data_IF_453384769722
#
_entry.id   IF_453384769722
#
_cell.length_a   1.000
_cell.length_b   1.000
_cell.length_c   1.000
_cell.angle_alpha   90.00
_cell.angle_beta   90.00
_cell.angle_gamma   90.00
#
_symmetry.space_group_name_H-M   'P 1'
#
loop_
_entity.id
_entity.type
_entity.pdbx_description
1 polymer ?
#
# COMPACT_ATOMS: atom_id res chain seq x y z
N UNK A 1 -7.91 -47.82 33.36
CA UNK A 1 -6.94 -47.37 32.69
C UNK A 1 -7.85 -46.37 31.41
N UNK A 2 -7.25 -45.29 32.07
CA UNK A 2 -8.21 -44.07 31.07
C UNK A 2 -7.34 -43.94 29.62
N UNK A 3 -8.01 -44.05 28.35
CA UNK A 3 -8.04 -43.73 27.28
C UNK A 3 -7.66 -42.43 27.09
N UNK A 4 -6.23 -41.76 26.70
CA UNK A 4 -5.56 -40.97 26.59
C UNK A 4 -6.30 -40.33 25.08
N UNK A 5 -7.05 -39.24 25.23
CA UNK A 5 -8.24 -38.60 24.19
C UNK A 5 -7.15 -38.24 22.89
N UNK A 6 -7.50 -39.11 22.01
CA UNK A 6 -7.11 -39.18 20.64
C UNK A 6 -7.66 -37.85 20.59
N UNK A 7 -6.71 -36.78 19.65
CA UNK A 7 -6.84 -35.30 19.46
C UNK A 7 -7.32 -35.44 18.56
N UNK A 8 -8.79 -35.23 18.70
CA UNK A 8 -9.95 -34.48 18.15
C UNK A 8 -9.94 -33.50 16.84
N UNK A 9 -8.79 -33.12 16.62
CA UNK A 9 -8.48 -31.55 15.71
C UNK A 9 -7.23 -32.29 14.54
N UNK A 10 -7.98 -31.56 13.61
CA UNK A 10 -6.85 -31.74 12.08
C UNK A 10 -6.25 -31.52 12.82
N UNK A 11 -5.07 -32.15 11.80
CA UNK A 11 -3.48 -31.58 11.94
C UNK A 11 -3.84 -30.24 10.65
N UNK A 12 -2.80 -29.25 10.92
CA UNK A 12 -2.59 -28.16 10.41
C UNK A 12 -2.33 -28.48 8.44
N UNK A 13 -2.36 -27.75 7.88
CA UNK A 13 -2.48 -28.40 6.39
C UNK A 13 -0.72 -27.44 6.13
N UNK A 14 -0.14 -28.10 5.27
CA UNK A 14 1.09 -27.95 5.32
C UNK A 14 1.25 -26.68 3.83
N UNK A 15 0.77 -26.84 3.25
CA UNK A 15 0.52 -25.74 2.39
C UNK A 15 -0.99 -25.51 2.04
N UNK A 16 -1.29 -24.29 2.25
CA UNK A 16 -2.87 -24.31 1.68
C UNK A 16 -3.14 -24.48 0.97
N UNK A 17 -2.70 -25.22 -0.60
CA UNK A 17 -3.42 -25.97 -1.55
C UNK A 17 -3.77 -27.33 -1.49
N UNK A 18 -3.68 -28.06 -0.29
CA UNK A 18 -3.62 -29.01 0.25
C UNK A 18 -5.33 -29.44 0.63
N UNK A 19 -5.80 -28.81 0.39
CA UNK A 19 -7.30 -28.89 0.93
C UNK A 19 -8.40 -28.76 -0.55
N UNK A 20 -9.18 -30.03 -0.54
CA UNK A 20 -9.98 -29.22 -2.21
C UNK A 20 -10.82 -28.34 -1.58
N UNK A 21 -11.16 -27.71 -0.28
CA UNK A 21 -11.83 -26.47 -0.17
C UNK A 21 -11.28 -25.51 0.35
N UNK A 22 -9.83 -25.24 0.28
CA UNK A 22 -8.67 -24.28 0.16
C UNK A 22 -7.94 -23.77 -1.05
N UNK A 23 -8.43 -23.30 -1.80
CA UNK A 23 -8.05 -22.39 -2.66
C UNK A 23 -7.49 -20.94 -2.13
N UNK A 24 -5.70 -21.14 -1.87
CA UNK A 24 -5.50 -19.66 -1.53
C UNK A 24 -5.51 -18.90 -2.70
N UNK A 25 -6.43 -17.36 -2.10
CA UNK A 25 -6.66 -16.82 -3.15
C UNK A 25 -5.66 -16.63 -4.11
N UNK A 26 -6.23 -17.01 -5.35
CA UNK A 26 -4.43 -16.91 -6.38
C UNK A 26 -4.07 -15.84 -6.40
N UNK A 27 -2.93 -15.76 -6.15
CA UNK A 27 -2.40 -14.06 -6.50
C UNK A 27 -1.97 -13.44 -7.70
N UNK A 28 -2.72 -13.54 -8.59
CA UNK A 28 -2.79 -12.71 -9.99
C UNK A 28 -1.95 -11.32 -9.51
N UNK A 29 -0.77 -12.04 -10.25
CA UNK A 29 0.61 -11.30 -10.26
C UNK A 29 0.47 -10.00 -11.40
N UNK A 30 -0.33 -8.94 -11.07
CA UNK A 30 -0.35 -8.49 -12.70
C UNK A 30 1.07 -8.54 -13.57
N UNK A 31 0.87 -8.66 -14.99
CA UNK A 31 1.84 -8.64 -16.01
C UNK A 31 2.88 -7.67 -15.74
N UNK A 32 2.46 -6.46 -14.99
CA UNK A 32 3.22 -5.19 -15.49
C UNK A 32 2.69 -4.64 -17.09
N UNK A 33 3.08 -3.55 -17.40
CA UNK A 33 2.87 -2.59 -18.31
C UNK A 33 4.66 -2.68 -19.63
N UNK A 34 4.20 -2.70 -20.91
CA UNK A 34 5.56 -2.23 -21.31
C UNK A 34 6.17 -0.93 -21.25
N UNK A 35 7.34 -0.79 -20.93
CA UNK A 35 8.08 0.74 -20.77
C UNK A 35 7.47 1.47 -22.23
N UNK A 36 6.52 2.55 -21.40
CA UNK A 36 6.10 4.17 -22.52
C UNK A 36 6.85 4.71 -23.08
N UNK A 37 7.05 5.29 -24.35
CA UNK A 37 7.81 5.99 -24.63
C UNK A 37 8.13 7.10 -24.23
N UNK A 38 8.82 8.19 -23.65
CA UNK A 38 8.15 9.57 -23.37
C UNK A 38 8.10 10.34 -24.15
N UNK A 39 6.84 10.91 -23.48
CA UNK A 39 5.58 11.54 -23.76
C UNK A 39 6.45 13.39 -23.78
N UNK A 40 6.25 14.03 -24.61
CA UNK A 40 6.39 15.64 -24.62
C UNK A 40 5.69 16.26 -23.38
N UNK A 41 6.38 17.12 -22.45
CA UNK A 41 5.79 17.73 -21.76
C UNK A 41 4.89 18.90 -22.14
N UNK A 42 3.72 18.64 -21.84
CA UNK A 42 2.12 19.54 -21.99
C UNK A 42 1.59 20.18 -20.82
N UNK A 43 1.15 21.56 -21.55
CA UNK A 43 0.77 22.01 -20.21
C UNK A 43 -0.89 21.83 -19.83
N UNK A 44 -0.85 21.99 -18.08
CA UNK A 44 -1.88 21.48 -17.92
C UNK A 44 -2.85 22.46 -17.35
N UNK A 45 -3.66 22.22 -16.68
CA UNK A 45 -4.26 23.32 -15.56
C UNK A 45 -3.62 23.75 -14.19
N UNK A 46 -3.23 25.07 -13.68
CA UNK A 46 -2.49 25.36 -12.72
C UNK A 46 -1.23 25.69 -13.03
N UNK A 47 -0.76 25.28 -13.99
CA UNK A 47 0.55 25.59 -14.28
C UNK A 47 0.92 26.85 -14.51
N UNK A 48 2.29 27.64 -14.35
CA UNK A 48 2.30 28.79 -14.48
C UNK A 48 4.35 28.80 -15.45
N UNK A 49 3.60 29.89 -16.08
CA UNK A 49 4.26 29.97 -17.73
C UNK A 49 4.88 31.48 -17.21
N UNK A 50 5.85 31.69 -18.07
CA UNK A 50 6.57 32.99 -18.49
C UNK A 50 6.59 32.90 -19.97
N UNK A 51 5.74 33.97 -20.53
CA UNK A 51 5.58 34.82 -21.86
C UNK A 51 6.45 35.76 -22.21
N UNK A 52 7.36 35.42 -23.14
CA UNK A 52 8.03 36.40 -24.04
C UNK A 52 7.62 36.53 -25.12
N UNK A 53 7.40 37.37 -25.51
CA UNK A 53 7.31 38.30 -27.01
C UNK A 53 8.47 39.02 -27.65
N UNK A 54 8.92 38.61 -28.82
CA UNK A 54 9.69 39.24 -29.91
C UNK A 54 9.43 40.00 -31.19
N UNK A 55 9.22 41.25 -30.89
CA UNK A 55 8.75 41.64 -32.03
C UNK A 55 10.10 43.14 -32.66
N UNK A 56 9.05 44.15 -32.65
CA UNK A 56 9.66 45.51 -32.39
C UNK A 56 10.19 46.16 -30.91
N UNK A 57 9.53 45.54 -30.18
CA UNK A 57 10.08 45.48 -28.47
C UNK A 57 10.19 44.04 -28.31
N UNK A 58 11.13 44.08 -26.92
CA UNK A 58 10.55 42.47 -26.58
C UNK A 58 9.96 42.90 -25.06
N UNK A 59 8.71 42.01 -25.27
CA UNK A 59 7.95 41.95 -23.88
C UNK A 59 7.87 40.66 -22.56
N UNK A 60 8.09 40.70 -21.66
CA UNK A 60 8.14 39.37 -20.66
C UNK A 60 6.73 39.76 -20.01
N UNK A 61 6.09 38.36 -19.69
CA UNK A 61 5.17 38.20 -19.03
C UNK A 61 4.88 37.21 -18.05
N UNK A 62 4.90 37.19 -16.68
CA UNK A 62 5.50 36.70 -16.11
C UNK A 62 4.26 36.07 -14.83
N UNK A 63 4.13 34.93 -14.74
CA UNK A 63 3.50 34.56 -13.68
C UNK A 63 1.88 34.55 -14.33
N UNK A 64 1.79 34.44 -15.06
CA UNK A 64 0.71 33.79 -16.56
C UNK A 64 0.35 31.80 -15.96
N UNK A 65 -1.35 32.29 -15.50
CA UNK A 65 -1.61 30.83 -15.19
C UNK A 65 -2.17 30.25 -16.27
N UNK A 66 -2.47 28.63 -16.40
CA UNK A 66 -3.14 28.01 -16.89
C UNK A 66 -4.40 27.77 -16.32
N UNK A 67 -5.55 28.62 -16.99
CA UNK A 67 -7.09 27.66 -15.59
C UNK A 67 -7.86 26.97 -16.31
N UNK A 68 -8.62 26.38 -14.82
CA UNK A 68 -8.78 25.02 -15.11
C UNK A 68 -10.08 24.53 -16.30
N UNK A 69 -9.99 25.94 -17.33
CA UNK A 69 -10.50 25.62 -18.75
C UNK A 69 -9.26 24.95 -19.38
N UNK A 70 -8.25 24.56 -19.17
CA UNK A 70 -7.16 25.03 -19.97
C UNK A 70 -6.59 26.24 -20.52
N UNK A 71 -6.66 27.44 -20.46
CA UNK A 71 -6.84 28.63 -21.42
C UNK A 71 -5.81 29.38 -20.42
N UNK A 72 -4.99 30.49 -21.31
CA UNK A 72 -4.30 31.33 -20.76
C UNK A 72 -4.44 32.52 -21.44
N UNK A 73 -4.41 33.39 -20.13
CA UNK A 73 -5.16 34.96 -20.80
C UNK A 73 -3.97 35.82 -20.72
N UNK A 74 -3.61 36.13 -22.43
CA UNK A 74 -2.19 36.67 -22.89
C UNK A 74 -2.80 37.52 -23.18
N UNK A 75 -2.19 38.87 -23.03
CA UNK A 75 -2.39 40.41 -23.46
C UNK A 75 -2.51 40.79 -24.63
N UNK A 76 -3.37 41.67 -24.66
CA UNK A 76 -4.05 41.91 -26.36
C UNK A 76 -5.04 40.80 -27.16
N UNK A 77 -4.44 39.12 -27.14
CA UNK A 77 -4.82 38.22 -27.83
C UNK A 77 -6.29 37.69 -26.84
N UNK A 78 -6.26 37.97 -25.55
CA UNK A 78 -7.26 37.55 -25.07
C UNK A 78 -6.91 35.73 -24.24
N UNK A 79 -8.24 35.57 -24.22
CA UNK A 79 -7.52 33.44 -23.83
C UNK A 79 -7.63 32.68 -25.18
N UNK A 80 -6.23 32.39 -24.72
CA UNK A 80 -5.81 31.05 -25.68
C UNK A 80 -5.89 29.74 -25.00
N UNK A 81 -6.68 28.68 -26.20
CA UNK A 81 -6.63 27.66 -25.14
C UNK A 81 -5.21 26.51 -25.39
N UNK A 82 -4.27 26.39 -24.51
CA UNK A 82 -3.11 25.82 -24.29
C UNK A 82 -3.01 24.45 -23.35
N UNK A 83 -3.99 24.37 -22.87
CA UNK A 83 -4.11 22.79 -22.57
C UNK A 83 -4.16 21.43 -23.23
N UNK A 84 -3.46 21.06 -22.40
CA UNK A 84 -3.03 19.35 -23.16
C UNK A 84 -1.87 19.59 -24.56
N UNK A 85 -1.51 21.16 -24.44
CA UNK A 85 -0.63 21.52 -26.25
C UNK A 85 0.92 20.94 -25.83
N UNK A 86 1.80 20.79 -26.15
CA UNK A 86 3.16 21.12 -26.21
C UNK A 86 2.92 22.48 -26.13
N UNK A 87 4.71 22.96 -25.59
CA UNK A 87 5.66 24.29 -25.51
C UNK A 87 5.51 24.67 -26.84
N UNK A 88 6.10 24.06 -27.66
CA UNK A 88 5.82 24.79 -29.31
C UNK A 88 4.16 24.70 -29.87
N UNK A 89 3.71 24.37 -29.56
CA UNK A 89 2.13 23.97 -29.87
C UNK A 89 1.30 25.44 -29.40
N UNK A 90 1.72 25.40 -27.99
CA UNK A 90 1.26 26.69 -27.41
C UNK A 90 1.40 28.23 -27.62
N UNK A 91 2.79 27.99 -27.90
CA UNK A 91 3.81 29.50 -28.65
C UNK A 91 3.07 29.54 -29.84
N UNK A 92 3.10 28.44 -30.93
CA UNK A 92 2.07 29.12 -31.99
C UNK A 92 0.55 29.41 -32.24
N UNK A 93 -0.13 28.71 -31.09
CA UNK A 93 -1.58 29.23 -30.72
C UNK A 93 -1.30 30.39 -30.39
N UNK A 94 -0.15 30.99 -29.53
CA UNK A 94 -0.15 32.19 -28.91
C UNK A 94 -0.07 33.47 -30.14
N UNK A 95 1.18 33.01 -30.65
CA UNK A 95 1.87 33.95 -31.99
C UNK A 95 0.64 33.91 -33.26
N UNK A 96 -0.40 33.03 -33.42
CA UNK A 96 -1.60 33.31 -33.77
C UNK A 96 -2.53 34.52 -33.32
N UNK A 97 -2.97 34.57 -32.44
CA UNK A 97 -3.58 35.47 -31.41
C UNK A 97 -3.32 36.42 -31.51
N UNK A 98 -1.66 36.37 -31.61
CA UNK A 98 -1.39 38.33 -31.47
C UNK A 98 -0.77 38.85 -32.97
N UNK A 99 -0.43 38.07 -34.13
CA UNK A 99 -0.80 38.44 -35.20
C UNK A 99 -1.98 39.15 -35.86
N UNK A 100 -2.72 39.41 -34.85
CA UNK A 100 -3.71 40.53 -35.45
C UNK A 100 -3.31 41.90 -35.24
N UNK A 101 -2.80 42.36 -34.10
CA UNK A 101 -2.13 43.31 -33.37
C UNK A 101 -0.60 43.12 -33.74
N UNK A 102 0.22 42.39 -34.13
CA UNK A 102 1.84 42.64 -34.55
C UNK A 102 1.69 41.49 -35.48
N UNK A 103 2.06 41.52 -36.79
CA UNK A 103 2.33 40.43 -38.03
C UNK A 103 3.49 39.49 -37.75
N UNK A 104 4.62 40.39 -36.91
CA UNK A 104 6.09 39.86 -36.68
C UNK A 104 6.41 39.19 -35.59
N UNK A 105 5.20 39.45 -34.67
CA UNK A 105 5.78 38.54 -33.38
C UNK A 105 5.84 37.24 -33.41
N UNK A 106 6.81 36.76 -32.25
CA UNK A 106 7.40 35.96 -32.32
C UNK A 106 7.25 35.10 -30.70
N UNK A 107 6.47 34.10 -30.11
CA UNK A 107 6.69 33.67 -28.69
C UNK A 107 7.42 33.17 -28.17
N UNK A 108 8.04 32.67 -26.82
CA UNK A 108 8.41 32.17 -26.13
C UNK A 108 8.01 31.69 -25.32
N UNK A 109 7.61 30.14 -24.43
CA UNK A 109 6.94 29.98 -23.54
C UNK A 109 7.74 29.21 -22.92
N UNK A 110 7.84 29.48 -21.32
CA UNK A 110 8.62 28.62 -19.91
C UNK A 110 7.85 28.53 -19.60
N UNK A 111 7.77 27.37 -18.94
CA UNK A 111 7.00 26.74 -17.44
C UNK A 111 7.77 27.54 -16.53
N UNK A 112 7.22 27.84 -15.46
CA UNK A 112 7.88 28.16 -14.42
C UNK A 112 7.82 27.34 -13.07
N UNK A 113 6.33 26.96 -12.91
CA UNK A 113 5.77 26.03 -12.16
C UNK A 113 4.96 24.99 -12.66
N UNK A 114 5.21 23.54 -12.58
CA UNK A 114 4.32 22.80 -12.96
C UNK A 114 3.34 22.08 -11.70
N UNK A 115 2.25 23.30 -11.62
CA UNK A 115 1.28 22.91 -10.49
C UNK A 115 0.46 21.96 -10.83
N UNK A 116 0.08 22.05 -12.24
CA UNK A 116 -0.58 21.21 -13.13
C UNK A 116 -0.52 19.22 -13.24
N UNK A 117 0.87 19.51 -12.54
CA UNK A 117 1.68 17.94 -12.85
C UNK A 117 1.93 17.26 -11.35
N UNK A 118 0.78 16.96 -10.55
CA UNK A 118 0.90 16.33 -9.54
C UNK A 118 0.34 14.94 -9.44
N UNK A 119 1.24 14.36 -9.06
CA UNK A 119 0.53 12.95 -8.21
C UNK A 119 0.31 12.97 -6.64
N UNK A 120 -0.83 11.71 -6.17
CA UNK A 120 -1.09 11.96 -4.88
C UNK A 120 0.00 10.32 -4.49
N UNK A 121 -0.03 10.71 -2.78
CA UNK A 121 0.54 9.69 -2.36
C UNK A 121 -0.40 9.23 -1.34
N UNK A 122 -1.33 8.23 -0.64
CA UNK A 122 -2.07 8.57 0.32
C UNK A 122 -1.89 6.94 1.17
N UNK A 123 -1.75 6.78 2.38
CA UNK A 123 -2.07 5.79 3.43
C UNK A 123 -0.35 5.91 4.35
N UNK A 124 -0.16 4.37 4.46
CA UNK A 124 1.37 4.17 5.37
C UNK A 124 2.28 4.65 4.36
N UNK A 125 2.95 5.46 4.21
CA UNK A 125 3.74 6.20 3.35
C UNK A 125 4.77 7.00 5.00
N UNK A 126 5.75 7.57 4.98
CA UNK A 126 6.11 8.28 5.80
C UNK A 126 5.76 9.37 5.71
N UNK A 127 5.47 10.06 4.35
CA UNK A 127 5.20 11.40 4.12
C UNK A 127 4.18 11.63 3.14
N UNK A 128 2.64 11.02 3.77
CA UNK A 128 1.77 11.29 2.07
C UNK A 128 1.19 12.93 2.11
N UNK A 129 0.89 12.86 0.54
CA UNK A 129 0.82 13.86 0.14
C UNK A 129 0.60 14.00 -1.23
N UNK A 130 0.60 15.40 -1.60
CA UNK A 130 0.30 15.74 -3.21
C UNK A 130 1.95 16.24 -3.62
N UNK A 131 2.83 15.36 -4.70
CA UNK A 131 4.32 15.13 -5.36
C UNK A 131 3.75 15.76 -6.92
N UNK A 132 4.94 16.72 -7.03
CA UNK A 132 5.25 17.20 -8.48
C UNK A 132 5.46 15.99 -9.43
N UNK A 133 4.97 15.44 -10.00
CA UNK A 133 5.19 14.81 -10.92
C UNK A 133 5.93 15.54 -12.03
N UNK A 134 7.56 14.84 -12.05
CA UNK A 134 8.19 15.89 -13.06
C UNK A 134 8.75 15.19 -14.29
N UNK A 135 8.85 15.27 -15.66
CA UNK A 135 8.87 14.53 -16.70
C UNK A 135 10.03 13.48 -16.35
N UNK A 136 9.49 12.30 -16.79
CA UNK A 136 10.47 11.16 -16.90
C UNK A 136 10.84 10.38 -15.02
N UNK A 137 9.72 11.14 -14.09
CA UNK A 137 9.64 10.46 -12.94
C UNK A 137 9.00 8.80 -13.19
N UNK A 138 9.22 7.91 -12.27
CA UNK A 138 8.69 6.44 -12.12
C UNK A 138 8.10 6.28 -10.87
N UNK A 139 7.22 5.28 -10.39
CA UNK A 139 6.93 5.10 -9.47
C UNK A 139 7.68 4.44 -8.28
N UNK A 140 8.73 4.28 -8.36
CA UNK A 140 9.91 4.06 -7.54
C UNK A 140 10.26 4.49 -6.75
N UNK A 141 10.71 6.27 -7.60
CA UNK A 141 11.01 7.94 -7.14
C UNK A 141 9.62 7.99 -6.61
N UNK A 142 8.32 8.31 -7.12
CA UNK A 142 7.33 8.52 -6.19
C UNK A 142 7.37 7.92 -5.06
N UNK A 143 7.55 6.73 -4.60
CA UNK A 143 8.23 5.88 -3.37
C UNK A 143 9.05 6.84 -2.57
N UNK A 144 10.03 6.99 -3.32
CA UNK A 144 11.21 7.24 -2.41
C UNK A 144 10.77 9.06 -2.06
N UNK A 145 10.38 9.57 -2.76
CA UNK A 145 9.95 11.05 -2.18
C UNK A 145 9.00 11.11 -1.38
N UNK A 146 8.06 9.90 -0.60
CA UNK A 146 7.13 10.33 0.01
C UNK A 146 7.78 9.48 1.30
N UNK A 147 9.10 9.09 1.13
CA UNK A 147 10.04 8.50 2.12
C UNK A 147 9.78 6.72 2.77
N UNK A 148 9.31 6.31 1.29
CA UNK A 148 8.91 4.97 1.90
C UNK A 148 7.87 4.36 2.52
N UNK A 149 7.66 3.32 2.46
CA UNK A 149 6.38 2.71 3.65
C UNK A 149 7.18 2.59 4.90
N UNK A 150 5.79 3.73 5.74
CA UNK A 150 6.18 3.56 7.21
C UNK A 150 6.66 3.05 7.99
N UNK A 151 7.58 2.75 8.60
CA UNK A 151 8.26 1.97 9.42
C UNK A 151 7.55 2.45 10.94
N UNK A 152 7.62 1.68 11.88
CA UNK A 152 7.79 1.95 13.54
C UNK A 152 8.50 0.76 14.02
N UNK A 153 8.95 0.78 15.19
CA UNK A 153 9.88 0.54 16.01
C UNK A 153 8.89 -0.14 17.32
N UNK A 154 8.58 -1.35 17.01
CA UNK A 154 7.90 -2.24 18.13
C UNK A 154 8.75 -3.19 18.91
N UNK A 155 8.83 -2.75 20.21
CA UNK A 155 10.00 -3.85 20.61
C UNK A 155 12.02 -3.90 20.46
N UNK A 156 12.14 -2.99 19.36
CA UNK A 156 13.38 -2.39 18.95
C UNK A 156 13.47 -3.43 17.63
N UNK A 157 12.26 -3.39 17.56
CA UNK A 157 12.22 -4.21 15.82
C UNK A 157 11.82 -3.19 15.12
N UNK A 158 12.70 -3.25 13.88
CA UNK A 158 11.42 -2.50 13.08
C UNK A 158 10.57 -2.99 12.08
N UNK A 159 9.35 -2.35 12.17
CA UNK A 159 8.36 -3.15 11.67
C UNK A 159 7.43 -2.75 10.45
N UNK A 160 7.24 -2.52 9.55
CA UNK A 160 6.96 -2.05 8.19
C UNK A 160 5.24 -1.84 8.45
N UNK A 161 4.79 -0.83 8.56
CA UNK A 161 3.37 -0.29 8.58
C UNK A 161 2.90 -0.15 7.58
N UNK A 162 3.14 0.05 6.16
CA UNK A 162 2.79 -0.41 4.98
C UNK A 162 3.27 -1.03 4.50
N UNK A 163 2.35 -1.82 3.17
CA UNK A 163 1.97 -3.01 2.89
C UNK A 163 2.25 -2.25 0.99
N UNK A 164 3.97 -2.78 0.78
CA UNK A 164 4.03 -2.40 -0.77
C UNK A 164 3.19 -3.41 -1.51
N UNK A 165 3.25 -4.73 -1.10
CA UNK A 165 2.76 -5.98 -1.74
C UNK A 165 1.13 -5.45 -1.85
N UNK A 166 0.14 -4.62 -1.34
CA UNK A 166 -1.11 -4.45 -1.64
C UNK A 166 -1.04 -3.07 -2.43
N UNK A 167 0.09 -2.35 -2.08
CA UNK A 167 0.17 -0.95 -2.47
C UNK A 167 -0.33 -1.08 -3.89
N UNK A 168 -1.30 0.01 -4.65
CA UNK A 168 -1.63 0.24 -5.68
C UNK A 168 -1.65 1.57 -6.25
N UNK A 169 -1.16 1.73 -8.12
CA UNK A 169 -1.31 2.81 -8.23
C UNK A 169 -2.43 2.85 -9.21
N UNK A 170 -3.47 4.04 -9.37
CA UNK A 170 -4.88 4.36 -9.18
C UNK A 170 -4.41 5.57 -10.42
N UNK A 171 -4.90 4.93 -11.99
CA UNK A 171 -5.09 6.45 -12.91
C UNK A 171 -6.20 6.09 -13.67
N UNK A 172 -7.02 7.72 -13.53
CA UNK A 172 -7.93 7.57 -14.31
C UNK A 172 -9.12 7.36 -13.59
N UNK A 173 -8.98 6.59 -12.29
CA UNK A 173 -10.29 5.76 -11.55
C UNK A 173 -9.74 4.07 -11.53
N UNK A 174 -9.02 3.87 -12.51
CA UNK A 174 -8.93 2.20 -12.55
C UNK A 174 -7.07 1.96 -11.87
N UNK A 175 -7.14 0.87 -11.61
CA UNK A 175 -5.79 0.35 -11.07
C UNK A 175 -5.25 0.13 -11.60
N UNK A 176 -3.55 0.95 -11.84
CA UNK A 176 -3.25 0.25 -12.86
C UNK A 176 -2.47 -1.17 -12.61
N UNK A 177 -2.12 -2.21 -13.41
CA UNK A 177 -1.76 -3.46 -13.55
C UNK A 177 -0.16 -3.52 -12.63
N UNK A 178 0.60 -3.06 -12.04
CA UNK A 178 1.41 -2.70 -11.34
C UNK A 178 1.56 -3.15 -9.83
N UNK A 179 3.19 -3.63 -9.22
CA UNK A 179 3.16 -3.97 -8.09
C UNK A 179 4.33 -2.94 -7.55
N UNK A 180 4.07 -2.57 -6.18
CA UNK A 180 5.22 -1.28 -6.25
C UNK A 180 6.48 -1.82 -5.77
N UNK A 181 5.92 -3.43 -5.07
CA UNK A 181 7.07 -4.36 -4.45
C UNK A 181 8.55 -4.59 -6.05
N UNK A 182 7.94 -5.02 -7.00
CA UNK A 182 8.51 -5.30 -8.33
C UNK A 182 9.58 -3.80 -8.77
N UNK A 183 8.23 -3.00 -8.51
CA UNK A 183 8.64 -1.35 -9.03
C UNK A 183 10.00 -0.70 -8.16
N UNK A 184 10.28 -1.34 -6.93
CA UNK A 184 11.40 -0.88 -6.09
C UNK A 184 12.56 -1.98 -6.37
N UNK A 185 12.26 -3.07 -6.98
CA UNK A 185 12.78 -3.96 -7.22
C UNK A 185 13.70 -3.70 -8.68
N UNK A 186 13.73 -2.62 -9.03
CA UNK A 186 14.20 -2.15 -10.22
C UNK A 186 13.16 -2.94 -11.58
N UNK A 187 12.11 -3.97 -11.42
CA UNK A 187 11.14 -4.31 -12.67
C UNK A 187 11.14 -3.52 -13.39
N UNK A 188 11.06 -2.90 -15.00
CA UNK A 188 11.13 -1.84 -15.79
C UNK A 188 9.42 -2.10 -16.13
N UNK A 189 8.85 -3.21 -15.85
CA UNK A 189 7.71 -3.12 -16.47
C UNK A 189 6.75 -2.95 -15.10
N UNK A 190 6.67 -3.21 -14.33
CA UNK A 190 6.31 -2.31 -12.96
C UNK A 190 7.06 -1.39 -12.56
N UNK A 191 7.90 -0.53 -12.58
CA UNK A 191 8.40 0.52 -12.11
C UNK A 191 8.16 1.59 -13.63
N UNK A 192 6.69 1.87 -14.16
CA UNK A 192 6.32 2.60 -14.99
C UNK A 192 6.56 4.36 -14.61
N UNK A 193 6.41 5.17 -15.76
CA UNK A 193 6.23 6.64 -15.29
C UNK A 193 4.63 7.26 -14.84
N UNK A 194 5.00 8.27 -13.98
CA UNK A 194 4.02 8.67 -13.13
C UNK A 194 3.63 9.78 -14.45
N UNK A 195 2.48 9.68 -13.99
CA UNK A 195 1.42 10.31 -14.49
C UNK A 195 0.56 11.61 -13.63
N UNK A 196 0.49 12.83 -14.16
CA UNK A 196 -0.26 14.29 -13.39
C UNK A 196 -1.77 13.48 -13.46
N UNK A 197 -2.02 13.33 -11.97
CA UNK A 197 -3.72 12.58 -11.51
C UNK A 197 -3.17 11.04 -10.75
N UNK A 198 -2.09 10.59 -11.06
CA UNK A 198 -1.98 9.46 -10.60
C UNK A 198 -1.79 9.43 -9.19
N UNK A 199 -2.54 8.48 -8.75
CA UNK A 199 -2.71 8.08 -6.93
C UNK A 199 -1.79 6.94 -6.63
N UNK A 200 -0.58 6.90 -5.81
CA UNK A 200 -0.46 5.58 -4.92
C UNK A 200 -0.87 5.33 -3.55
N UNK A 201 -1.65 4.27 -3.45
CA UNK A 201 -2.27 3.85 -2.26
C UNK A 201 -1.13 3.14 -1.54
N UNK A 202 -0.90 3.21 -0.28
CA UNK A 202 -0.04 2.16 0.58
C UNK A 202 -0.91 1.60 1.83
N UNK A 203 -1.90 0.89 1.38
CA UNK A 203 -2.27 0.76 2.89
C UNK A 203 -1.94 -0.03 3.99
N UNK A 204 -1.96 0.50 5.39
CA UNK A 204 -1.24 0.13 6.15
C UNK A 204 -1.53 -1.59 6.58
N UNK A 205 -0.94 -2.32 7.52
CA UNK A 205 -0.43 -3.67 7.77
C UNK A 205 -1.44 -3.96 8.73
N UNK A 206 -2.28 -3.50 8.83
CA UNK A 206 -3.54 -3.55 10.03
C UNK A 206 -4.69 -4.52 9.33
N UNK A 207 -4.63 -4.88 8.05
CA UNK A 207 -6.01 -5.22 7.25
C UNK A 207 -5.76 -6.76 7.70
N UNK A 208 -4.17 -7.09 8.01
CA UNK A 208 -3.67 -8.43 7.67
C UNK A 208 -3.20 -9.03 8.71
N UNK A 209 -3.43 -9.06 9.99
CA UNK A 209 -2.38 -9.68 11.39
C UNK A 209 -2.85 -11.02 11.53
N UNK A 210 -1.26 -11.58 12.30
CA UNK A 210 -1.64 -12.78 12.86
C UNK A 210 -1.75 -12.68 13.94
N UNK A 211 -2.29 -13.11 15.07
CA UNK A 211 -2.52 -12.88 16.44
C UNK A 211 -1.27 -13.99 17.27
N UNK A 212 -0.59 -13.96 17.73
CA UNK A 212 0.16 -15.05 18.53
C UNK A 212 0.03 -15.02 19.59
N UNK A 213 -0.79 -16.06 20.94
CA UNK A 213 -0.90 -15.72 21.78
C UNK A 213 -0.61 -17.27 22.87
N UNK A 214 -0.74 -16.96 24.10
CA UNK A 214 -0.36 -18.40 24.95
C UNK A 214 0.95 -18.51 25.88
N UNK A 215 1.43 -19.42 25.89
CA UNK A 215 2.65 -19.61 26.35
C UNK A 215 4.27 -19.26 25.50
N UNK A 216 4.41 -18.20 24.80
CA UNK A 216 5.27 -17.85 24.13
C UNK A 216 5.73 -16.73 24.88
N UNK A 217 7.21 -16.53 24.50
CA UNK A 217 7.89 -15.39 25.12
C UNK A 217 6.87 -14.15 25.47
N UNK A 218 6.87 -13.25 24.00
CA UNK A 218 5.66 -12.15 23.98
C UNK A 218 5.05 -12.67 22.88
N UNK A 219 3.72 -12.56 23.80
CA UNK A 219 2.69 -12.74 23.15
C UNK A 219 1.82 -10.84 22.25
N UNK A 220 1.86 -11.42 21.17
CA UNK A 220 1.89 -10.18 20.40
C UNK A 220 0.82 -10.73 19.01
N UNK A 221 0.12 -9.35 18.43
CA UNK A 221 -0.38 -9.34 17.20
C UNK A 221 1.03 -9.35 16.30
N UNK A 222 1.18 -9.71 15.05
CA UNK A 222 1.81 -9.35 14.07
C UNK A 222 1.41 -9.66 12.56
N UNK A 223 2.52 -8.76 11.68
CA UNK A 223 1.65 -8.95 10.62
C UNK A 223 1.97 -9.40 9.70
N UNK A 224 1.11 -10.47 8.71
CA UNK A 224 0.97 -10.72 7.81
C UNK A 224 1.90 -10.22 6.63
N UNK A 225 2.49 -11.40 6.26
CA UNK A 225 3.43 -11.35 4.89
C UNK A 225 3.11 -12.83 4.04
N UNK A 226 3.32 -12.44 2.52
CA UNK A 226 2.54 -13.92 1.80
C UNK A 226 3.69 -14.93 2.29
N UNK A 227 3.35 -16.85 2.41
CA UNK A 227 4.40 -17.56 2.92
C UNK A 227 4.74 -17.08 4.18
N UNK A 228 4.57 -16.49 5.21
CA UNK A 228 4.70 -16.34 6.50
C UNK A 228 4.52 -17.65 7.06
N UNK A 229 5.35 -18.49 8.35
CA UNK A 229 5.79 -19.88 8.62
C UNK A 229 5.43 -19.77 10.07
N UNK A 230 4.56 -20.65 10.27
CA UNK A 230 4.29 -20.70 12.04
C UNK A 230 5.64 -20.73 12.91
N UNK A 231 7.42 -21.00 12.61
CA UNK A 231 8.20 -21.49 13.10
C UNK A 231 9.07 -19.92 12.69
N UNK A 232 8.75 -19.08 12.24
CA UNK A 232 9.25 -17.91 11.77
C UNK A 232 8.00 -17.13 12.85
N UNK A 233 6.99 -17.25 13.18
CA UNK A 233 6.37 -16.44 13.55
C UNK A 233 6.21 -16.57 15.23
N UNK A 234 6.79 -17.85 15.90
CA UNK A 234 7.38 -18.13 16.92
C UNK A 234 8.28 -17.40 17.62
N UNK A 235 9.48 -17.92 16.51
CA UNK A 235 10.96 -16.93 16.88
C UNK A 235 10.42 -15.79 17.14
N UNK A 236 9.57 -14.83 16.13
CA UNK A 236 9.56 -13.25 16.26
C UNK A 236 8.61 -13.35 18.29
N UNK A 237 8.06 -14.45 17.79
CA UNK A 237 7.65 -13.96 19.45
C UNK A 237 8.33 -14.49 20.61
N UNK A 238 9.39 -14.82 20.24
CA UNK A 238 10.36 -15.08 21.56
C UNK A 238 10.70 -16.74 21.87
N UNK A 239 10.04 -17.26 21.12
CA UNK A 239 10.37 -19.27 21.15
C UNK A 239 8.91 -19.11 21.86
N UNK A 240 8.76 -20.97 22.45
CA UNK A 240 7.99 -20.95 23.55
C UNK A 240 8.86 -21.25 24.68
N UNK A 241 7.90 -20.94 25.66
CA UNK A 241 8.44 -20.83 27.06
C UNK A 241 8.72 -21.94 27.44
N UNK A 242 10.03 -23.00 27.62
CA UNK A 242 10.45 -24.08 27.86
C UNK A 242 9.86 -24.53 29.03
N UNK A 243 9.50 -23.66 30.29
CA UNK A 243 8.71 -24.39 31.65
C UNK A 243 7.18 -24.70 31.76
N UNK A 244 6.74 -23.80 30.75
CA UNK A 244 4.88 -23.69 30.43
C UNK A 244 4.80 -24.09 29.77
N UNK A 245 4.93 -24.07 28.03
CA UNK A 245 4.53 -23.99 26.55
C UNK A 245 4.60 -25.58 26.34
N UNK A 246 3.70 -25.98 25.92
CA UNK A 246 3.50 -27.56 25.54
C UNK A 246 3.66 -28.04 23.86
N UNK A 247 5.04 -27.86 23.47
CA UNK A 247 5.60 -28.11 22.18
C UNK A 247 4.81 -28.97 21.17
N UNK A 248 3.94 -29.62 21.97
CA UNK A 248 3.04 -30.66 20.58
C UNK A 248 1.77 -30.36 20.84
N UNK A 249 1.15 -29.43 21.28
CA UNK A 249 -0.03 -28.82 20.87
C UNK A 249 0.07 -27.23 21.01
N UNK A 250 0.34 -27.07 19.20
CA UNK A 250 0.25 -25.42 19.51
C UNK A 250 -0.80 -25.77 18.36
N UNK A 251 -2.04 -24.54 18.57
CA UNK A 251 -3.36 -24.37 17.70
C UNK A 251 -3.13 -23.45 16.70
N UNK A 252 -4.19 -23.53 15.60
CA UNK A 252 -3.44 -22.57 14.94
C UNK A 252 -5.49 -22.66 14.38
N UNK A 253 -5.71 -21.42 14.64
CA UNK A 253 -7.39 -21.15 14.53
C UNK A 253 -7.96 -19.85 13.93
N UNK A 254 -8.66 -20.75 12.51
CA UNK A 254 -8.65 -19.74 10.81
C UNK A 254 -9.80 -19.48 10.74
N UNK A 255 -10.37 -18.74 10.16
CA UNK A 255 -11.93 -18.20 9.59
C UNK A 255 -12.43 -17.68 10.73
N UNK A 256 -14.11 -17.47 10.46
CA UNK A 256 -15.09 -16.44 11.47
C UNK A 256 -14.47 -16.85 12.77
N UNK A 257 -14.63 -16.10 13.69
CA UNK A 257 -14.50 -16.75 15.07
C UNK A 257 -15.90 -17.51 15.73
N UNK A 258 -17.14 -17.21 15.23
CA UNK A 258 -18.43 -17.19 15.38
C UNK A 258 -18.19 -19.25 14.96
N UNK A 259 -17.33 -19.66 14.06
CA UNK A 259 -17.23 -20.70 13.35
C UNK A 259 -15.83 -21.00 13.17
N UNK A 260 -15.08 -20.99 13.99
CA UNK A 260 -13.50 -21.16 13.67
C UNK A 260 -13.04 -22.26 13.56
N UNK A 261 -12.27 -22.88 12.37
CA UNK A 261 -11.52 -23.69 12.52
C UNK A 261 -10.05 -24.01 13.21
N UNK A 262 -10.01 -25.23 13.87
CA UNK A 262 -9.04 -25.18 14.88
C UNK A 262 -8.21 -26.53 14.50
N UNK A 263 -6.64 -26.15 13.62
CA UNK A 263 -6.13 -27.32 13.56
C UNK A 263 -4.90 -27.56 14.99
N UNK A 264 -4.19 -28.24 14.84
CA UNK A 264 -3.01 -28.90 15.58
C UNK A 264 -1.70 -28.95 15.32
N UNK A 265 -0.90 -28.42 15.52
CA UNK A 265 0.76 -28.89 15.52
C UNK A 265 1.34 -29.01 16.36
N UNK A 266 2.78 -29.62 15.95
CA UNK A 266 3.75 -30.06 16.99
C UNK A 266 5.00 -29.76 16.73
N UNK A 267 5.46 -28.35 17.01
CA UNK A 267 6.53 -28.33 16.76
C UNK A 267 8.29 -29.24 17.10
N UNK A 268 7.96 -29.76 18.26
CA UNK A 268 9.25 -31.10 17.85
C UNK A 268 8.90 -31.81 16.86
N UNK A 269 7.74 -32.41 16.34
CA UNK A 269 8.09 -32.78 15.17
C UNK A 269 8.85 -31.94 13.57
N UNK A 270 8.03 -30.55 13.82
CA UNK A 270 8.75 -29.97 12.54
C UNK A 270 9.92 -29.48 13.21
N UNK A 271 10.45 -29.41 13.98
CA UNK A 271 12.32 -29.26 14.73
C UNK A 271 12.86 -30.07 14.02
N UNK A 272 11.90 -31.35 14.03
CA UNK A 272 12.89 -32.84 14.13
C UNK A 272 12.67 -33.23 12.48
N UNK A 273 12.26 -32.51 11.58
CA UNK A 273 11.97 -32.61 10.10
C UNK A 273 11.01 -33.81 9.63
N UNK A 274 10.09 -33.90 10.81
CA UNK A 274 8.84 -35.36 10.73
C UNK A 274 7.10 -34.50 9.94
N UNK A 275 7.02 -33.07 10.44
CA UNK A 275 6.01 -32.59 9.87
C UNK A 275 6.73 -31.34 9.05
N UNK A 276 6.30 -30.96 8.42
CA UNK A 276 6.12 -29.76 7.16
C UNK A 276 5.69 -28.37 7.94
N UNK A 277 6.59 -27.84 8.03
CA UNK A 277 6.51 -25.78 8.36
C UNK A 277 4.51 -25.35 7.68
N UNK A 278 3.98 -25.05 8.82
CA UNK A 278 2.51 -24.45 8.64
C UNK A 278 2.78 -23.14 8.03
N UNK A 279 1.99 -22.62 6.57
CA UNK A 279 1.88 -21.54 6.44
C UNK A 279 0.84 -20.90 6.51
N UNK A 280 0.60 -19.78 7.44
CA UNK A 280 -0.35 -19.30 8.05
C UNK A 280 -1.15 -17.97 7.16
N UNK A 281 -2.10 -17.98 7.44
CA UNK A 281 -3.06 -16.63 6.82
C UNK A 281 -3.77 -15.04 7.19
N UNK A 282 -4.02 -14.44 6.63
CA UNK A 282 -4.46 -13.13 7.71
C UNK A 282 -5.45 -13.85 8.40
N UNK A 283 -5.28 -12.90 9.60
CA UNK A 283 -6.68 -13.30 10.73
C UNK A 283 -6.11 -14.60 11.12
N UNK A 284 -5.25 -15.45 11.31
CA UNK A 284 -4.72 -16.76 11.88
C UNK A 284 -4.25 -16.35 13.33
N UNK A 285 -5.04 -16.92 14.61
CA UNK A 285 -4.46 -17.16 15.71
C UNK A 285 -3.76 -18.41 15.84
N UNK A 286 -2.54 -17.73 16.34
CA UNK A 286 -1.57 -19.34 16.47
C UNK A 286 -1.76 -19.05 18.44
N UNK A 287 -2.09 -20.01 19.28
CA UNK A 287 -1.98 -20.25 20.31
C UNK A 287 -1.20 -21.46 20.79
N UNK A 288 -0.13 -21.06 21.43
CA UNK A 288 0.51 -21.95 22.43
C UNK A 288 0.24 -22.49 23.67
N UNK A 289 -0.17 -23.86 23.53
CA UNK A 289 -0.68 -24.26 25.12
C UNK A 289 -0.10 -24.66 26.20
N UNK A 290 -0.86 -24.52 27.61
CA UNK A 290 -0.07 -24.91 28.56
C UNK A 290 0.44 -26.61 28.65
N UNK A 291 2.11 -26.33 29.03
CA UNK A 291 2.26 -28.22 29.06
C UNK A 291 1.08 -29.29 30.25
N UNK A 292 0.58 -28.52 30.75
CA UNK A 292 -0.27 -29.24 31.95
C UNK A 292 -2.22 -28.55 31.32
N UNK A 293 -2.77 -29.56 30.87
CA UNK A 293 -4.32 -29.88 30.38
C UNK A 293 -4.87 -28.48 29.76
N UNK A 294 -4.81 -28.34 28.77
CA UNK A 294 -6.23 -27.32 28.27
C UNK A 294 -7.26 -27.29 27.84
N UNK A 295 -8.77 -27.53 28.05
CA UNK A 295 -9.84 -28.28 27.26
C UNK A 295 -9.95 -26.92 25.95
N UNK A 296 -10.54 -27.01 25.08
CA UNK A 296 -11.05 -25.94 24.29
C UNK A 296 -11.86 -24.65 25.03
N UNK A 297 -12.75 -25.45 26.11
CA UNK A 297 -13.29 -24.47 26.82
C UNK A 297 -12.18 -23.14 27.22
N UNK A 298 -10.91 -23.85 27.77
CA UNK A 298 -9.98 -23.13 28.23
C UNK A 298 -9.22 -21.91 27.24
N UNK A 299 -9.23 -22.49 25.97
CA UNK A 299 -8.78 -21.22 25.19
C UNK A 299 -9.69 -20.49 24.49
N UNK A 300 -10.73 -20.87 24.51
CA UNK A 300 -12.19 -19.73 24.03
C UNK A 300 -12.88 -18.82 25.50
N UNK A 301 -12.15 -19.65 26.78
CA UNK A 301 -12.58 -18.47 27.49
C UNK A 301 -11.58 -17.62 28.08
N UNK A 302 -9.85 -17.82 27.52
CA UNK A 302 -8.93 -16.98 27.47
C UNK A 302 -9.06 -15.93 26.58
N UNK A 303 -9.75 -16.53 25.50
CA UNK A 303 -10.41 -15.29 24.54
C UNK A 303 -11.37 -13.99 24.94
N UNK A 304 -12.13 -14.81 25.46
CA UNK A 304 -13.47 -13.90 26.31
C UNK A 304 -13.26 -12.72 27.10
N UNK A 305 -12.00 -12.15 27.34
CA UNK A 305 -12.00 -10.42 27.13
C UNK A 305 -11.44 -9.41 26.07
N UNK A 306 -10.95 -10.45 25.27
CA UNK A 306 -10.86 -9.77 23.79
C UNK A 306 -12.05 -9.75 23.19
N UNK A 307 -13.14 -10.87 22.94
CA UNK A 307 -14.16 -10.50 22.02
C UNK A 307 -15.04 -9.47 23.07
N UNK A 308 -15.20 -9.58 24.19
CA UNK A 308 -15.94 -8.37 24.45
C UNK A 308 -15.24 -6.91 24.14
N UNK A 309 -14.14 -6.55 23.97
CA UNK A 309 -13.62 -5.40 23.62
C UNK A 309 -13.70 -5.46 22.00
N UNK A 310 -14.30 -6.62 21.12
CA UNK A 310 -15.05 -5.92 20.02
C UNK A 310 -16.03 -5.53 19.96
N UNK A 311 -17.26 -5.45 21.05
CA UNK A 311 -18.05 -4.94 21.06
C UNK A 311 -17.56 -3.08 21.62
N UNK A 312 -16.95 -2.89 22.00
CA UNK A 312 -16.49 -0.88 22.81
C UNK A 312 -15.52 -0.60 21.33
N UNK A 313 -14.73 -1.13 20.70
CA UNK A 313 -14.33 -0.35 19.59
C UNK A 313 -15.44 -0.26 18.49
N UNK A 314 -16.40 -0.44 18.32
CA UNK A 314 -17.61 -0.15 18.11
C UNK A 314 -18.39 1.50 18.19
N UNK A 315 -17.81 1.64 19.39
CA UNK A 315 -18.05 2.62 19.91
C UNK A 315 -17.13 4.15 20.22
N UNK A 316 -15.64 3.55 19.75
CA UNK A 316 -14.79 4.65 19.47
C UNK A 316 -14.58 5.48 18.50
N UNK A 317 -15.52 4.54 17.17
CA UNK A 317 -15.45 5.09 15.47
C UNK A 317 -16.61 5.78 15.40
N UNK A 318 -17.29 5.68 16.49
CA UNK A 318 -18.86 6.45 16.15
C UNK A 318 -18.48 8.32 17.47
N UNK A 319 -17.88 8.10 18.88
CA UNK A 319 -17.68 9.05 19.46
C UNK A 319 -17.27 10.52 18.64
N UNK A 320 -16.53 10.33 17.68
CA UNK A 320 -15.95 11.66 17.41
C UNK A 320 -16.44 12.19 16.22
N UNK A 321 -17.56 12.22 16.30
CA UNK A 321 -18.06 12.49 14.67
C UNK A 321 -19.16 13.57 15.16
N UNK A 322 -19.80 13.67 16.44
CA UNK A 322 -20.14 14.85 17.20
C UNK A 322 -19.52 15.37 18.39
N UNK A 323 -19.14 16.44 17.91
CA UNK A 323 -18.59 17.32 19.38
C UNK A 323 -17.45 18.27 18.81
N UNK A 324 -17.89 19.35 17.82
CA UNK A 324 -16.80 20.77 18.02
C UNK A 324 -18.10 21.10 17.17
N UNK A 325 -18.62 22.32 18.03
CA UNK A 325 -19.33 23.72 17.78
C UNK A 325 -17.75 24.94 16.95
#
# INVERSE_FOLDING_TARGET
MSECARNRYKQAPTVPSDEDNFSAPEVIVPRGIESEPPEALALLAGDVVQLTTVSATTETFEGLIVDAMGQLHVPLAGDINVGGKTLSQAEKAIETGLRRYDRFVRANLIITRLDGHTAAVVGAVETPGRFEARPGMRLADLLALSGGASIAEVHQVPTLLGSLELARLVRDGETVPVRLLLARQGDPKHNIRIRPGDQLYVPPVTDRMIMVLGEVGIPQPMAYRTGIRLTEVLARAGGIVSERGDRKDIRIIRGALREPQVYTTNLKALMGGKATDVVLAPGDIVYVTKAWYASTADVLNALSPILSLANSVALLALAGAVGTR
#
